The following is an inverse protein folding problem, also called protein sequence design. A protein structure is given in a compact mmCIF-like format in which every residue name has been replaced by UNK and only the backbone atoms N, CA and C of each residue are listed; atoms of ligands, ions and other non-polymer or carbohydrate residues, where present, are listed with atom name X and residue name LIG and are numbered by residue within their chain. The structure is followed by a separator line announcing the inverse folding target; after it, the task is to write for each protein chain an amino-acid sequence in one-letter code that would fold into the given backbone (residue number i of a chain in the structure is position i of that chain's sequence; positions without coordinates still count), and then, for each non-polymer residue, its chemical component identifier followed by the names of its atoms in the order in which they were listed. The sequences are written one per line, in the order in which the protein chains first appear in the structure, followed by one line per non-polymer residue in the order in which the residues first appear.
data_IF_678807710432
#
_entry.id   IF_678807710432
#
_cell.length_a   1.000
_cell.length_b   1.000
_cell.length_c   1.000
_cell.angle_alpha   90.00
_cell.angle_beta   90.00
_cell.angle_gamma   90.00
#
_symmetry.space_group_name_H-M   'P 1'
#
loop_
_entity.id
_entity.type
_entity.pdbx_description
1 polymer ?
#
# COMPACT_ATOMS: atom_id res chain seq x y z
N UNK A 1 19.13 53.97 8.84
CA UNK A 1 18.01 54.44 9.29
C UNK A 1 17.33 52.70 9.54
N UNK A 2 17.51 52.10 11.40
CA UNK A 2 16.53 51.38 11.48
C UNK A 2 14.91 51.04 11.90
N UNK A 3 14.69 49.77 11.45
CA UNK A 3 13.05 49.67 11.81
C UNK A 3 13.31 48.42 12.60
N UNK A 4 12.90 48.47 13.54
CA UNK A 4 13.04 47.74 14.99
C UNK A 4 11.97 46.46 14.83
N UNK A 5 12.05 45.25 14.81
CA UNK A 5 11.82 44.36 15.75
C UNK A 5 9.97 44.17 15.84
N UNK A 6 9.29 42.73 15.25
CA UNK A 6 8.85 42.36 16.31
C UNK A 6 8.18 40.85 15.61
N UNK A 7 8.01 39.55 16.23
CA UNK A 7 7.32 38.90 15.33
C UNK A 7 7.57 37.67 15.57
N UNK A 8 8.64 36.40 16.01
CA UNK A 8 8.43 35.35 16.01
C UNK A 8 7.12 35.28 16.56
N UNK A 9 6.13 34.85 15.25
CA UNK A 9 4.97 34.43 15.80
C UNK A 9 5.01 32.32 16.21
N UNK A 10 4.68 31.79 17.15
CA UNK A 10 4.96 30.26 17.01
C UNK A 10 3.31 29.92 16.36
N UNK A 11 3.65 30.51 15.03
CA UNK A 11 1.73 29.21 14.61
C UNK A 11 2.31 27.97 14.75
N UNK A 12 1.35 27.73 15.21
CA UNK A 12 0.76 25.99 16.00
C UNK A 12 1.56 25.19 14.62
N UNK A 13 1.45 23.74 15.49
CA UNK A 13 2.07 23.05 14.60
C UNK A 13 0.92 22.44 13.92
N UNK A 14 0.56 23.23 12.41
CA UNK A 14 -0.43 22.74 11.43
C UNK A 14 -0.20 21.61 11.40
N UNK A 15 -1.34 21.10 11.65
CA UNK A 15 -1.08 19.55 12.28
C UNK A 15 -0.82 18.84 11.47
N UNK A 16 0.21 18.47 10.73
CA UNK A 16 0.22 17.44 9.13
C UNK A 16 -0.13 16.57 8.77
N UNK A 17 -1.18 17.30 8.09
CA UNK A 17 -2.47 16.35 7.30
C UNK A 17 -1.74 14.84 6.64
N UNK A 18 -1.26 13.54 7.04
CA UNK A 18 -0.34 12.65 6.83
C UNK A 18 -1.36 11.96 5.27
N UNK A 19 -1.25 12.42 4.38
CA UNK A 19 -1.87 11.54 3.63
C UNK A 19 -1.05 10.05 3.34
N UNK A 20 -1.39 9.12 4.64
CA UNK A 20 -0.96 7.80 3.92
C UNK A 20 -1.66 6.67 2.39
N UNK A 21 -0.45 5.74 1.99
CA UNK A 21 -1.08 5.04 0.86
C UNK A 21 -1.05 3.20 1.80
N UNK A 22 -1.66 2.59 1.82
CA UNK A 22 -1.86 1.55 1.82
C UNK A 22 -1.94 0.50 0.91
N UNK A 23 -0.92 -0.25 1.05
CA UNK A 23 -0.91 -1.39 -0.32
C UNK A 23 -1.04 -2.18 0.31
N UNK A 24 -2.11 -3.28 -0.09
CA UNK A 24 -2.38 -4.66 0.35
C UNK A 24 -1.87 -5.81 -0.72
N UNK A 25 -1.18 -6.97 -0.31
CA UNK A 25 -0.40 -7.77 -1.49
C UNK A 25 -0.66 -9.48 -0.56
N UNK A 26 -1.08 -10.06 -1.20
CA UNK A 26 -1.47 -11.45 -0.93
C UNK A 26 -1.71 -12.26 -2.23
N UNK A 27 -1.22 -13.52 -1.96
CA UNK A 27 -1.60 -15.07 -2.93
C UNK A 27 -2.44 -15.07 -2.94
N UNK A 28 -3.83 -15.08 -1.50
CA UNK A 28 -5.52 -15.39 -1.78
C UNK A 28 -5.82 -13.77 -2.01
N UNK A 29 -7.22 -14.62 -2.94
CA UNK A 29 -8.24 -13.14 -3.03
C UNK A 29 -9.12 -13.20 -1.98
N UNK A 30 -9.94 -14.23 -1.74
CA UNK A 30 -10.72 -13.78 -0.57
C UNK A 30 -10.39 -13.55 0.48
N UNK A 31 -9.33 -13.46 1.29
CA UNK A 31 -8.52 -12.66 2.42
C UNK A 31 -8.29 -11.64 2.21
N UNK A 32 -7.45 -11.53 1.51
CA UNK A 32 -7.26 -9.96 0.74
C UNK A 32 -8.52 -8.68 0.71
N UNK A 33 -9.74 -9.31 0.30
CA UNK A 33 -11.38 -8.75 -0.29
C UNK A 33 -11.44 -8.83 1.36
N UNK A 34 -11.74 -9.67 2.66
CA UNK A 34 -12.24 -9.35 3.76
C UNK A 34 -11.62 -8.39 4.38
N UNK A 35 -9.95 -8.48 4.48
CA UNK A 35 -9.11 -7.64 5.39
C UNK A 35 -9.40 -6.01 4.70
N UNK A 36 -9.44 -6.10 3.23
CA UNK A 36 -10.04 -5.00 2.65
C UNK A 36 -11.03 -4.33 3.22
N UNK A 37 -12.15 -5.09 3.24
CA UNK A 37 -13.65 -3.95 3.32
C UNK A 37 -13.56 -4.11 4.93
N UNK A 38 -12.96 -4.46 6.14
CA UNK A 38 -12.69 -4.24 7.79
C UNK A 38 -11.90 -2.83 7.67
N UNK A 39 -10.78 -2.82 6.65
CA UNK A 39 -10.26 -1.43 6.96
C UNK A 39 -10.75 -0.19 6.52
N UNK A 40 -11.54 -0.64 5.49
CA UNK A 40 -12.41 0.40 4.77
C UNK A 40 -13.59 1.19 5.93
N UNK A 41 -14.10 -0.23 6.70
CA UNK A 41 -15.35 0.33 7.49
C UNK A 41 -14.51 1.07 8.69
N UNK A 42 -13.55 0.16 9.31
CA UNK A 42 -13.04 0.57 10.77
C UNK A 42 -12.72 2.60 10.17
N UNK A 43 -12.35 2.58 9.02
CA UNK A 43 -11.55 3.59 8.22
C UNK A 43 -12.87 5.11 8.43
N UNK A 44 -14.21 4.69 7.98
CA UNK A 44 -15.48 5.54 8.12
C UNK A 44 -15.72 5.81 9.35
N UNK A 45 -16.09 4.58 10.18
CA UNK A 45 -16.26 4.79 11.87
C UNK A 45 -15.55 6.31 12.39
N UNK A 46 -13.88 5.94 11.64
CA UNK A 46 -13.47 7.34 12.41
C UNK A 46 -13.16 8.34 11.39
N UNK A 47 -14.25 8.59 10.62
CA UNK A 47 -14.48 9.71 9.99
C UNK A 47 -12.97 10.50 8.82
N UNK A 48 -12.18 9.16 8.75
CA UNK A 48 -11.54 9.56 7.85
C UNK A 48 -11.69 9.32 6.31
N UNK A 49 -11.14 10.62 5.83
CA UNK A 49 -10.99 10.54 4.15
C UNK A 49 -10.51 8.88 3.53
N UNK A 50 -11.14 8.32 3.00
CA UNK A 50 -10.87 7.24 2.36
C UNK A 50 -10.80 7.38 0.54
N UNK A 51 -10.11 6.96 -0.18
CA UNK A 51 -9.85 6.30 -2.07
C UNK A 51 -10.22 5.01 -1.44
N UNK A 52 -10.86 4.87 -2.46
CA UNK A 52 -10.91 3.35 -2.20
C UNK A 52 -10.40 2.60 -3.24
N UNK A 53 -10.47 0.68 -2.77
CA UNK A 53 -9.67 -0.08 -3.09
C UNK A 53 -8.92 -0.02 -4.32
N UNK A 54 -8.25 0.63 -4.73
CA UNK A 54 -7.18 0.21 -6.18
C UNK A 54 -7.11 -0.84 -6.33
N UNK A 55 -7.48 -1.68 -7.64
CA UNK A 55 -7.05 -2.66 -8.03
C UNK A 55 -6.13 -3.18 -8.48
N UNK A 56 -4.76 -3.24 -8.56
CA UNK A 56 -3.27 -3.21 -9.58
C UNK A 56 -3.59 -5.35 -10.07
N UNK A 57 -3.43 -4.98 -11.47
CA UNK A 57 -3.04 -6.22 -12.00
C UNK A 57 -2.53 -7.39 -11.26
N UNK A 58 -3.18 -8.67 -11.56
CA UNK A 58 -2.53 -10.08 -10.61
C UNK A 58 -1.07 -9.95 -11.33
N UNK A 59 -0.17 -10.54 -10.67
CA UNK A 59 1.54 -10.89 -11.11
C UNK A 59 1.26 -12.55 -11.32
N UNK A 60 1.70 -13.16 -12.41
CA UNK A 60 1.30 -14.32 -12.63
C UNK A 60 2.85 -14.93 -12.63
N UNK A 61 3.80 -15.74 -11.69
CA UNK A 61 4.78 -15.50 -12.04
C UNK A 61 4.54 -17.03 -12.74
N UNK A 62 5.95 -17.12 -13.33
CA UNK A 62 6.06 -18.60 -14.18
C UNK A 62 7.87 -18.88 -13.83
N UNK A 63 7.90 -19.92 -13.40
CA UNK A 63 9.29 -19.95 -13.09
C UNK A 63 9.25 -22.05 -14.20
N UNK A 64 9.85 -21.53 -14.63
CA UNK A 64 10.03 -22.73 -15.99
C UNK A 64 11.42 -23.38 -15.71
N UNK A 65 11.33 -25.15 -15.22
CA UNK A 65 12.58 -25.64 -14.82
C UNK A 65 12.40 -26.88 -15.99
N UNK A 66 13.73 -27.40 -15.88
CA UNK A 66 13.52 -28.97 -16.42
C UNK A 66 12.90 -29.82 -14.87
N UNK A 67 12.37 -30.52 -15.86
CA UNK A 67 11.79 -31.89 -14.55
C UNK A 67 13.38 -32.41 -14.50
N UNK A 68 14.22 -33.19 -15.02
CA UNK A 68 15.35 -33.72 -14.83
C UNK A 68 16.45 -33.15 -14.36
N UNK A 69 16.42 -33.60 -12.72
CA UNK A 69 18.33 -33.23 -12.54
C UNK A 69 19.41 -33.24 -13.60
N UNK A 70 19.22 -34.33 -14.35
CA UNK A 70 20.67 -34.44 -15.42
C UNK A 70 20.18 -34.86 -16.76
N UNK A 71 21.12 -34.73 -17.83
CA UNK A 71 20.75 -33.81 -19.31
C UNK A 71 19.84 -35.53 -20.04
N UNK A 72 19.33 -36.50 -19.60
CA UNK A 72 19.24 -37.53 -20.61
C UNK A 72 17.49 -37.41 -20.70
N UNK A 73 16.76 -36.55 -19.90
CA UNK A 73 15.05 -36.93 -20.52
C UNK A 73 15.11 -34.88 -20.53
N UNK A 74 14.68 -34.58 -21.71
CA UNK A 74 14.46 -33.04 -21.76
C UNK A 74 12.91 -33.44 -22.06
N UNK A 75 12.60 -32.99 -20.68
CA UNK A 75 10.43 -32.61 -20.53
C UNK A 75 10.42 -31.16 -19.07
N UNK A 76 10.03 -30.64 -19.91
CA UNK A 76 9.82 -28.99 -19.05
C UNK A 76 8.52 -29.32 -18.02
N UNK A 77 8.50 -28.48 -16.89
CA UNK A 77 7.10 -28.58 -16.23
C UNK A 77 6.82 -26.95 -16.20
#
# INVERSE_FOLDING_TARGET
MAFKDTGKTPVEPEVAIHRVRITLTSRNVKSLEKVCTDLIRGAKEKNLKVKGPVRIPTKTLRITTRKTPFVKKKKKE
#
